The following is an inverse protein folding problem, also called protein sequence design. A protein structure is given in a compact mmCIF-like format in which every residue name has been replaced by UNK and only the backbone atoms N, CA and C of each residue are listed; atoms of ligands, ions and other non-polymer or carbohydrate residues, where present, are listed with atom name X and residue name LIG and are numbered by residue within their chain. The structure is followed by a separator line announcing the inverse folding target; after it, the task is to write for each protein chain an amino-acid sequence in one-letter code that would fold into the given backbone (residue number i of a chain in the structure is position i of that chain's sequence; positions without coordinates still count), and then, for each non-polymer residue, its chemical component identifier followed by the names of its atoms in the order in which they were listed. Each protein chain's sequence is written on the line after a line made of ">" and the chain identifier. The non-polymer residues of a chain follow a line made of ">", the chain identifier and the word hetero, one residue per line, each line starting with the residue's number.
data_IF_060227605231
#
_entry.id   IF_060227605231
#
_cell.length_a   1.000
_cell.length_b   1.000
_cell.length_c   1.000
_cell.angle_alpha   90.00
_cell.angle_beta   90.00
_cell.angle_gamma   90.00
#
_symmetry.space_group_name_H-M   'P 1'
#
loop_
_entity.id
_entity.type
_entity.pdbx_description
1 polymer ?
#
# COMPACT_ATOMS: atom_id res chain seq x y z
N UNK A 1 20.73 -2.78 -14.26
CA UNK A 1 19.86 -2.84 -15.82
C UNK A 1 19.59 -1.01 -15.89
N UNK A 2 19.03 -0.28 -16.83
CA UNK A 2 18.39 0.91 -16.88
C UNK A 2 17.14 0.80 -16.81
N UNK A 3 16.42 2.07 -15.88
CA UNK A 3 15.18 2.56 -16.44
C UNK A 3 15.27 3.68 -16.96
N UNK A 4 13.80 3.87 -17.58
CA UNK A 4 13.52 5.31 -18.02
C UNK A 4 12.77 5.79 -17.08
N UNK A 5 12.23 7.28 -16.76
CA UNK A 5 11.38 7.93 -16.42
C UNK A 5 10.62 8.28 -17.27
N UNK A 6 9.29 8.59 -17.18
CA UNK A 6 8.58 9.62 -17.87
C UNK A 6 7.43 10.19 -16.51
N UNK A 7 8.04 11.74 -16.49
CA UNK A 7 7.54 12.63 -15.21
C UNK A 7 6.03 13.41 -15.99
N UNK A 8 5.19 13.03 -16.17
CA UNK A 8 4.03 14.40 -16.78
C UNK A 8 3.49 15.15 -15.72
N UNK A 9 4.41 16.36 -15.69
CA UNK A 9 3.68 17.21 -14.31
C UNK A 9 2.33 17.72 -13.97
N UNK A 10 1.79 17.35 -12.57
CA UNK A 10 0.47 17.75 -12.54
C UNK A 10 -0.40 16.18 -12.93
N UNK A 11 0.39 15.19 -12.98
CA UNK A 11 -0.40 13.54 -13.46
C UNK A 11 -0.11 12.59 -12.82
N UNK A 12 0.99 12.13 -13.47
CA UNK A 12 1.86 10.97 -13.33
C UNK A 12 3.60 10.98 -13.10
N UNK A 13 4.40 9.82 -12.64
CA UNK A 13 5.25 9.43 -12.36
C UNK A 13 5.33 7.98 -13.04
N UNK A 14 5.46 7.35 -14.56
CA UNK A 14 5.68 6.60 -15.35
C UNK A 14 7.60 5.83 -15.01
N UNK A 15 7.85 4.61 -14.59
CA UNK A 15 8.73 3.89 -14.99
C UNK A 15 8.66 2.86 -15.88
N UNK A 16 9.62 2.94 -16.65
CA UNK A 16 10.33 1.52 -17.63
C UNK A 16 11.49 0.82 -17.46
N UNK A 17 11.08 -0.44 -17.73
CA UNK A 17 12.28 -0.99 -17.15
C UNK A 17 13.10 -1.34 -19.29
N UNK A 18 14.68 -1.45 -19.29
CA UNK A 18 15.20 -1.40 -19.94
C UNK A 18 14.54 -2.47 -21.47
N UNK A 19 13.87 -3.56 -20.94
CA UNK A 19 12.90 -4.01 -22.17
C UNK A 19 11.65 -3.77 -22.57
N UNK A 20 11.31 -2.49 -22.02
CA UNK A 20 10.24 -1.60 -22.38
C UNK A 20 9.17 -2.01 -21.74
N UNK A 21 8.37 -2.66 -21.10
CA UNK A 21 7.55 -2.40 -20.06
C UNK A 21 7.42 -1.50 -19.13
N UNK A 22 6.43 -1.13 -19.11
CA UNK A 22 5.96 0.07 -18.08
C UNK A 22 5.70 -0.42 -16.57
N UNK A 23 6.73 -1.49 -15.55
CA UNK A 23 6.57 -1.79 -14.76
C UNK A 23 5.89 -0.82 -13.20
N UNK A 24 5.84 0.69 -13.51
CA UNK A 24 5.09 1.13 -12.31
C UNK A 24 4.65 2.71 -13.18
N UNK A 25 3.49 2.87 -12.32
CA UNK A 25 2.96 4.24 -12.74
C UNK A 25 1.96 4.69 -11.65
N UNK A 26 3.16 5.93 -11.10
CA UNK A 26 2.31 6.25 -9.81
C UNK A 26 1.74 7.68 -10.13
N UNK A 27 0.32 7.57 -9.93
CA UNK A 27 -0.69 8.92 -10.18
C UNK A 27 -0.67 9.19 -8.88
N UNK A 28 -0.89 10.83 -9.32
CA UNK A 28 -0.92 11.95 -8.03
C UNK A 28 -1.74 12.71 -8.58
N UNK A 29 -3.02 13.09 -9.59
CA UNK A 29 -3.99 13.78 -9.80
C UNK A 29 -4.80 12.27 -10.10
N UNK A 30 -5.71 11.95 -8.97
CA UNK A 30 -6.60 11.05 -8.83
C UNK A 30 -8.16 11.41 -9.69
N UNK A 31 -8.48 10.01 -9.69
CA UNK A 31 -10.14 10.54 -10.11
C UNK A 31 -11.10 11.15 -9.47
N UNK A 32 -11.44 12.24 -9.87
CA UNK A 32 -12.01 13.13 -9.88
C UNK A 32 -13.49 13.07 -8.50
N UNK A 33 -13.61 11.58 -8.03
CA UNK A 33 -14.86 11.24 -7.35
C UNK A 33 -14.59 11.47 -6.13
N UNK A 34 -15.19 12.53 -4.93
CA UNK A 34 -14.85 12.46 -3.77
C UNK A 34 -15.40 11.51 -3.02
N UNK A 35 -16.31 10.74 -3.54
CA UNK A 35 -16.96 9.24 -2.63
C UNK A 35 -15.89 8.52 -2.30
N UNK A 36 -14.60 8.31 -3.59
CA UNK A 36 -13.57 7.70 -3.59
C UNK A 36 -12.28 7.64 -2.51
N UNK A 37 -12.19 8.67 -2.46
CA UNK A 37 -11.30 9.76 -1.52
C UNK A 37 -10.42 9.87 -2.65
N UNK A 38 -10.29 10.90 -2.81
CA UNK A 38 -8.87 11.41 -3.68
C UNK A 38 -7.59 11.51 -3.46
N UNK A 39 -6.69 10.64 -3.52
CA UNK A 39 -5.50 10.93 -2.80
C UNK A 39 -4.61 9.51 -4.03
N UNK A 40 -2.85 10.23 -4.04
CA UNK A 40 -2.32 9.59 -4.79
C UNK A 40 -2.42 7.41 -4.45
N UNK A 41 -1.68 6.95 -5.84
CA UNK A 41 -2.13 5.58 -6.05
C UNK A 41 -0.90 5.13 -6.70
N UNK A 42 -0.11 3.92 -6.51
CA UNK A 42 0.30 3.24 -7.72
C UNK A 42 -0.28 1.97 -8.84
N UNK A 43 -0.47 2.56 -10.01
CA UNK A 43 -1.51 1.66 -10.68
C UNK A 43 -1.34 2.18 -12.44
N UNK A 44 -0.86 1.33 -13.23
CA UNK A 44 -0.65 0.32 -13.26
C UNK A 44 0.72 -0.27 -12.48
N UNK A 45 0.98 -1.66 -11.70
CA UNK A 45 1.98 -1.82 -11.02
C UNK A 45 2.25 -3.56 -12.12
N UNK A 46 3.33 -3.70 -12.54
CA UNK A 46 3.43 -4.87 -13.56
C UNK A 46 5.13 -5.52 -12.78
N UNK A 47 4.92 -7.34 -13.21
CA UNK A 47 6.13 -7.83 -13.35
C UNK A 47 7.20 -7.02 -14.78
N UNK A 48 8.44 -8.05 -14.70
CA UNK A 48 9.17 -7.48 -16.31
C UNK A 48 8.83 -7.95 -17.26
N UNK A 49 7.93 -9.82 -16.94
CA UNK A 49 7.19 -9.86 -18.46
C UNK A 49 5.77 -8.97 -18.69
N UNK A 50 5.75 -7.87 -18.13
CA UNK A 50 4.56 -6.89 -18.27
C UNK A 50 3.21 -7.23 -17.68
N UNK A 51 2.77 -8.61 -17.07
CA UNK A 51 1.63 -9.14 -16.22
C UNK A 51 1.34 -7.68 -15.10
N UNK A 52 0.47 -7.15 -15.23
CA UNK A 52 -0.82 -6.62 -14.41
C UNK A 52 -0.58 -7.26 -12.93
N UNK A 53 0.03 -6.75 -11.67
CA UNK A 53 -0.40 -7.20 -10.52
C UNK A 53 -1.01 -6.20 -9.92
N UNK A 54 -1.92 -5.52 -10.11
CA UNK A 54 -2.90 -4.46 -9.22
C UNK A 54 -4.09 -4.24 -10.02
N UNK A 55 -5.37 -4.11 -9.11
CA UNK A 55 -6.37 -4.01 -9.62
C UNK A 55 -6.79 -2.65 -9.31
N UNK A 56 -7.69 -2.27 -10.25
CA UNK A 56 -8.24 -0.73 -10.78
C UNK A 56 -9.50 -0.69 -10.47
N UNK A 57 -10.58 -0.04 -9.45
CA UNK A 57 -11.41 0.73 -9.34
C UNK A 57 -12.48 -0.40 -9.43
N UNK A 58 -12.38 -1.64 -9.08
CA UNK A 58 -12.96 -2.79 -8.93
C UNK A 58 -14.85 -2.58 -8.99
N UNK A 59 -15.62 -3.14 -9.64
CA UNK A 59 -17.25 -2.68 -9.80
C UNK A 59 -17.66 -2.67 -8.63
N UNK A 60 -16.97 -3.51 -7.38
CA UNK A 60 -17.82 -3.77 -6.12
C UNK A 60 -17.22 -3.05 -4.99
N UNK A 61 -16.04 -2.20 -5.59
CA UNK A 61 -14.95 -1.80 -4.57
C UNK A 61 -14.49 -0.74 -5.57
N UNK A 62 -15.38 0.86 -5.94
CA UNK A 62 -14.51 1.85 -7.05
C UNK A 62 -13.46 2.37 -6.76
N UNK A 63 -13.63 2.81 -5.11
CA UNK A 63 -12.63 3.41 -4.20
C UNK A 63 -10.61 2.52 -4.18
N UNK A 64 -10.97 1.35 -4.52
CA UNK A 64 -9.60 0.68 -4.48
C UNK A 64 -8.68 0.82 -5.49
N UNK A 65 -7.70 1.04 -5.86
CA UNK A 65 -6.65 1.88 -6.70
C UNK A 65 -5.14 1.23 -6.59
N UNK A 66 -5.02 0.00 -6.95
CA UNK A 66 -3.59 -0.89 -7.28
C UNK A 66 -3.07 -0.55 -5.74
N UNK A 67 -1.90 -0.17 -5.09
CA UNK A 67 -1.34 0.06 -3.99
C UNK A 67 -1.33 1.71 -3.53
N UNK A 68 -2.31 1.97 -2.35
CA UNK A 68 -1.98 3.37 -1.89
C UNK A 68 -2.52 2.92 -0.24
N UNK A 69 -1.66 4.46 0.39
CA UNK A 69 -1.55 4.44 1.80
C UNK A 69 -3.47 5.14 2.19
N UNK A 70 -3.75 4.49 3.37
CA UNK A 70 -5.27 4.70 3.36
C UNK A 70 -5.26 4.79 5.16
N UNK A 71 -6.46 5.47 5.34
CA UNK A 71 -7.22 5.40 6.61
C UNK A 71 -8.61 5.07 6.56
N UNK A 72 -8.80 4.08 7.06
CA UNK A 72 -10.11 3.96 7.32
C UNK A 72 -11.36 4.14 8.86
N UNK A 73 -10.56 4.58 9.55
CA UNK A 73 -10.94 5.54 10.59
C UNK A 73 -9.57 6.45 10.77
N UNK A 74 -9.60 7.52 10.65
CA UNK A 74 -9.06 8.33 11.03
C UNK A 74 -9.65 9.83 12.36
N UNK A 75 -9.94 9.57 13.30
CA UNK A 75 -10.38 10.93 14.46
C UNK A 75 -12.22 11.12 13.73
N UNK A 76 -12.86 10.05 13.32
CA UNK A 76 -13.93 9.81 12.40
C UNK A 76 -14.51 10.02 11.05
N UNK A 77 -13.33 10.11 10.79
CA UNK A 77 -12.92 10.28 8.63
C UNK A 77 -12.65 9.13 8.48
N UNK A 78 -12.57 9.09 6.96
CA UNK A 78 -12.58 8.19 5.96
C UNK A 78 -11.44 8.11 4.78
N UNK A 79 -9.82 8.12 4.81
CA UNK A 79 -9.31 8.41 3.65
C UNK A 79 -9.05 7.31 2.86
N UNK A 80 -9.63 5.97 3.49
CA UNK A 80 -9.86 4.97 2.32
C UNK A 80 -10.96 5.30 1.00
N UNK A 81 -11.85 5.94 1.74
CA UNK A 81 -12.91 6.09 0.68
C UNK A 81 -13.95 5.30 1.00
N UNK A 82 -14.85 5.10 -0.18
CA UNK A 82 -16.32 4.28 -0.35
C UNK A 82 -17.73 4.09 1.01
N UNK A 83 -17.58 3.11 1.50
CA UNK A 83 -18.71 3.03 2.45
C UNK A 83 -17.60 3.06 4.02
N UNK A 84 -18.39 3.55 4.80
CA UNK A 84 -17.58 3.72 6.61
C UNK A 84 -18.11 2.66 6.94
N UNK A 85 -17.89 1.84 8.10
CA UNK A 85 -18.00 0.79 8.99
C UNK A 85 -18.83 1.66 9.85
N UNK A 86 -20.52 1.31 10.58
CA UNK A 86 -20.73 1.93 11.67
C UNK A 86 -21.31 0.51 12.41
N UNK A 87 -20.75 0.76 13.83
CA UNK A 87 -20.67 -0.53 14.84
C UNK A 87 -22.61 -0.98 14.54
N UNK A 88 -22.75 -1.89 14.84
CA UNK A 88 -24.56 -2.35 14.30
C UNK A 88 -24.99 -2.25 13.42
N UNK A 89 -24.78 -1.04 12.16
CA UNK A 89 -25.51 -0.88 11.11
C UNK A 89 -24.69 -1.63 9.80
N UNK A 90 -23.52 -1.68 10.15
CA UNK A 90 -22.83 -2.19 8.96
C UNK A 90 -22.10 -0.99 8.11
N UNK A 91 -21.91 -1.55 6.62
CA UNK A 91 -21.46 -0.42 5.80
C UNK A 91 -22.35 0.43 5.37
N UNK A 92 -22.00 1.77 5.74
CA UNK A 92 -23.27 2.90 5.17
C UNK A 92 -22.19 3.94 4.01
N UNK A 93 -22.87 4.56 3.22
CA UNK A 93 -22.66 5.67 2.24
C UNK A 93 -22.53 6.86 3.28
N UNK A 94 -21.78 7.11 3.60
CA UNK A 94 -21.49 8.33 4.95
C UNK A 94 -20.34 9.57 3.77
N UNK A 95 -20.71 9.97 2.77
CA UNK A 95 -19.74 10.79 1.95
C UNK A 95 -19.78 12.05 2.62
N UNK A 96 -19.97 12.30 3.69
CA UNK A 96 -19.87 13.26 4.69
C UNK A 96 -18.35 13.15 5.60
N UNK A 97 -18.18 11.65 5.47
CA UNK A 97 -17.07 11.31 6.46
C UNK A 97 -15.56 11.11 5.08
N UNK A 98 -15.51 11.20 3.85
CA UNK A 98 -14.73 11.11 3.51
C UNK A 98 -13.73 11.58 3.14
N UNK A 99 -12.41 12.11 3.12
CA UNK A 99 -11.62 12.63 3.11
C UNK A 99 -10.52 12.57 2.34
N UNK A 100 -9.41 13.30 2.31
CA UNK A 100 -8.28 13.48 0.66
C UNK A 100 -7.10 13.40 1.07
N UNK A 101 -6.18 13.16 0.14
CA UNK A 101 -4.70 13.41 0.24
C UNK A 101 -4.29 14.36 -0.92
N UNK A 102 -4.23 15.48 -0.70
CA UNK A 102 -3.35 16.44 -1.90
C UNK A 102 -1.86 16.60 -1.82
N UNK A 103 -1.64 16.06 -3.45
CA UNK A 103 -0.35 16.25 -3.46
C UNK A 103 0.02 17.99 -4.04
N UNK A 104 1.07 17.94 -2.64
CA UNK A 104 1.88 19.16 -2.88
C UNK A 104 2.99 19.73 -3.41
N UNK A 105 3.60 18.50 -3.85
CA UNK A 105 4.96 18.79 -4.42
C UNK A 105 5.84 17.80 -4.37
N UNK A 106 6.74 17.45 -5.38
CA UNK A 106 8.43 16.68 -5.15
C UNK A 106 9.34 17.67 -5.13
N UNK A 107 9.34 18.03 -3.87
CA UNK A 107 10.96 18.62 -3.04
C UNK A 107 12.53 17.60 -3.45
N UNK A 108 12.10 16.56 -3.83
CA UNK A 108 13.34 15.91 -4.29
C UNK A 108 12.65 14.77 -4.96
N UNK A 109 13.78 14.82 -6.41
CA UNK A 109 13.68 13.87 -7.40
C UNK A 109 14.74 13.43 -7.80
N UNK A 110 15.17 12.25 -8.28
CA UNK A 110 16.06 11.97 -8.97
C UNK A 110 16.49 10.46 -9.46
N UNK A 111 16.78 10.45 -10.61
CA UNK A 111 17.14 9.49 -11.76
C UNK A 111 18.10 9.04 -11.94
N UNK A 112 18.67 7.61 -11.84
CA UNK A 112 20.13 7.28 -11.31
C UNK A 112 19.65 6.00 -12.70
N UNK A 113 20.77 5.66 -13.18
CA UNK A 113 20.35 4.89 -14.65
C UNK A 113 19.14 2.89 -13.66
N UNK A 114 19.89 2.39 -13.15
CA UNK A 114 19.32 1.42 -12.71
C UNK A 114 18.20 1.92 -11.44
N UNK A 115 17.90 3.10 -10.68
CA UNK A 115 17.13 3.30 -9.42
C UNK A 115 16.37 5.42 -9.85
N UNK A 116 14.84 5.10 -9.26
CA UNK A 116 14.58 6.34 -9.42
C UNK A 116 13.84 5.86 -8.03
N UNK A 117 14.30 7.65 -7.15
CA UNK A 117 14.04 8.05 -5.68
C UNK A 117 13.01 9.38 -5.95
N UNK A 118 11.88 9.40 -4.93
CA UNK A 118 11.58 10.86 -4.85
C UNK A 118 11.01 10.79 -3.36
N UNK A 119 10.66 11.98 -3.43
CA UNK A 119 10.05 12.50 -2.08
C UNK A 119 8.87 13.22 -2.16
N UNK A 120 7.88 12.76 -1.62
CA UNK A 120 6.64 13.65 -1.91
C UNK A 120 5.72 14.44 -1.05
N UNK A 121 5.07 15.69 -0.88
CA UNK A 121 4.77 16.59 0.16
C UNK A 121 3.27 16.33 0.25
N UNK A 122 2.57 15.95 0.91
CA UNK A 122 0.82 15.56 1.12
C UNK A 122 -0.16 16.22 2.38
N UNK A 123 -0.97 16.33 2.03
CA UNK A 123 -2.13 17.03 2.78
C UNK A 123 -2.93 16.09 3.35
N UNK A 124 -3.32 15.68 4.25
CA UNK A 124 -4.45 14.78 4.54
C UNK A 124 -5.30 16.31 5.28
N UNK A 125 -6.50 15.94 4.26
CA UNK A 125 -7.98 17.21 4.40
C UNK A 125 -8.76 16.41 4.56
N UNK A 126 -9.49 16.91 5.67
CA UNK A 126 -10.72 15.97 5.93
C UNK A 126 -11.74 16.79 4.91
N UNK A 127 -13.40 16.13 5.46
CA UNK A 127 -14.30 15.95 4.02
C UNK A 127 -14.64 17.69 4.08
N UNK A 128 -14.99 18.15 5.24
CA UNK A 128 -15.14 19.76 5.68
C UNK A 128 -13.79 20.62 5.37
N UNK A 129 -12.62 20.15 4.72
CA UNK A 129 -11.58 21.13 4.14
C UNK A 129 -10.69 21.58 5.36
N UNK A 130 -10.33 21.35 6.35
CA UNK A 130 -9.60 21.42 7.26
C UNK A 130 -8.35 20.57 7.55
N UNK A 131 -6.93 20.91 6.96
CA UNK A 131 -5.75 20.04 6.99
C UNK A 131 -5.70 19.43 8.08
N UNK A 132 -5.16 17.80 8.12
CA UNK A 132 -5.33 17.40 9.71
C UNK A 132 -3.95 16.98 9.56
N UNK A 133 -3.04 16.31 8.81
CA UNK A 133 -1.69 16.01 8.57
C UNK A 133 -0.92 16.36 7.78
N UNK A 134 0.66 16.49 7.72
CA UNK A 134 1.36 16.10 6.27
C UNK A 134 1.79 15.21 6.65
N UNK A 135 2.24 14.91 5.29
CA UNK A 135 3.02 13.23 4.95
C UNK A 135 4.03 13.79 3.94
N UNK A 136 4.74 12.78 4.16
CA UNK A 136 6.49 13.04 4.00
C UNK A 136 6.25 11.99 3.03
N UNK A 137 6.37 11.60 1.65
CA UNK A 137 6.18 10.21 1.68
C UNK A 137 7.31 9.72 0.46
N UNK A 138 8.25 9.12 0.77
CA UNK A 138 9.17 8.46 0.11
C UNK A 138 8.63 7.25 -1.03
N UNK A 139 8.87 7.09 -2.27
CA UNK A 139 9.30 6.26 -3.10
C UNK A 139 10.45 6.01 -4.04
N UNK A 140 11.40 4.98 -3.75
CA UNK A 140 12.23 4.16 -4.46
C UNK A 140 12.02 3.25 -5.40
N UNK A 141 12.55 2.74 -6.53
CA UNK A 141 12.38 1.80 -7.39
C UNK A 141 13.72 1.89 -8.05
N UNK A 142 14.07 0.11 -7.05
CA UNK A 142 15.21 -0.21 -7.53
C UNK A 142 14.89 -1.79 -7.99
N UNK A 143 16.36 -2.65 -8.08
CA UNK A 143 16.95 -3.37 -8.04
C UNK A 143 15.95 -4.29 -9.00
N UNK A 144 16.13 -3.47 -10.52
CA UNK A 144 15.39 -4.21 -11.70
C UNK A 144 16.29 -5.38 -11.97
N UNK A 145 16.00 -6.44 -12.24
CA UNK A 145 16.98 -7.72 -12.46
C UNK A 145 15.74 -8.44 -13.30
N UNK A 146 16.29 -8.48 -14.79
CA UNK A 146 16.26 -9.53 -15.75
C UNK A 146 16.09 -10.63 -15.92
N UNK A 147 17.32 -11.00 -15.10
CA UNK A 147 17.47 -12.47 -15.00
C UNK A 147 16.44 -13.16 -14.15
N UNK A 148 16.72 -12.14 -12.44
CA UNK A 148 15.59 -12.95 -11.38
C UNK A 148 14.17 -12.85 -11.69
N UNK A 149 13.67 -11.78 -13.18
CA UNK A 149 12.72 -11.56 -13.26
C UNK A 149 11.85 -10.65 -11.99
N UNK A 150 12.64 -9.93 -11.10
CA UNK A 150 12.00 -9.38 -10.25
C UNK A 150 12.53 -7.22 -10.02
N UNK A 151 11.61 -6.89 -9.43
CA UNK A 151 11.91 -5.50 -8.60
C UNK A 151 11.36 -4.94 -7.64
N UNK A 152 12.01 -3.85 -7.30
CA UNK A 152 11.40 -3.81 -6.11
C UNK A 152 11.12 -2.44 -6.06
N UNK A 153 10.43 -2.04 -5.01
CA UNK A 153 9.34 -0.49 -4.46
C UNK A 153 9.54 -0.68 -3.00
N UNK A 154 10.25 0.41 -2.38
CA UNK A 154 10.13 0.69 -1.02
C UNK A 154 9.30 1.97 -1.10
N UNK A 155 8.52 2.11 -0.34
CA UNK A 155 8.13 3.16 -0.01
C UNK A 155 7.88 3.33 1.62
N UNK A 156 8.17 4.59 1.95
CA UNK A 156 8.12 5.17 3.38
C UNK A 156 7.10 6.30 3.49
N UNK A 157 6.76 6.69 5.23
CA UNK A 157 5.55 7.35 5.23
C UNK A 157 5.93 8.27 6.18
N UNK A 158 6.33 9.96 6.79
CA UNK A 158 6.36 9.94 7.88
C UNK A 158 5.32 11.19 8.16
N UNK A 159 4.22 10.95 8.94
CA UNK A 159 3.11 11.70 9.21
C UNK A 159 2.94 12.65 10.39
N UNK A 160 2.38 14.22 10.18
CA UNK A 160 2.59 14.83 11.17
C UNK A 160 1.22 14.98 11.66
N UNK A 161 0.68 15.23 12.53
CA UNK A 161 -0.65 16.28 13.28
C UNK A 161 -0.20 17.37 13.09
N UNK A 162 -0.95 18.25 12.48
CA UNK A 162 -1.18 19.84 12.26
C UNK A 162 -2.17 20.28 13.15
N UNK A 163 -2.70 19.76 13.68
CA UNK A 163 -4.08 20.09 14.33
C UNK A 163 -3.75 20.48 16.13
N UNK A 164 -4.47 21.24 16.96
CA UNK A 164 -4.65 21.36 18.12
C UNK A 164 -4.61 19.93 18.92
N UNK A 165 -5.59 19.30 18.04
CA UNK A 165 -6.08 17.54 19.15
C UNK A 165 -5.35 16.28 18.56
N UNK A 166 -5.68 15.39 19.76
CA UNK A 166 -5.00 14.33 19.13
C UNK A 166 -5.49 13.87 17.69
N UNK A 167 -4.96 12.46 17.20
CA UNK A 167 -5.45 12.18 15.97
C UNK A 167 -5.93 10.59 16.60
N UNK A 168 -7.19 10.07 15.83
CA UNK A 168 -7.42 8.76 16.59
C UNK A 168 -7.09 7.81 15.81
N UNK A 169 -5.95 7.15 15.10
CA UNK A 169 -6.13 6.07 14.23
C UNK A 169 -6.55 5.01 14.28
N UNK A 170 -7.37 4.00 13.88
CA UNK A 170 -8.56 2.90 13.90
C UNK A 170 -8.79 2.44 12.58
N UNK A 171 -9.77 1.11 13.03
CA UNK A 171 -9.81 0.30 11.99
C UNK A 171 -10.85 0.08 11.98
N UNK A 172 -12.25 -0.24 11.02
CA UNK A 172 -13.37 -0.90 11.61
C UNK A 172 -13.21 -2.29 12.64
N UNK A 173 -12.01 -2.47 12.74
CA UNK A 173 -12.15 -4.29 14.08
C UNK A 173 -12.20 -3.56 15.36
N UNK A 174 -11.24 -1.72 15.65
CA UNK A 174 -11.46 -1.12 16.52
C UNK A 174 -12.85 -0.52 16.42
N UNK A 175 -13.57 -0.22 15.61
CA UNK A 175 -14.80 0.03 15.57
C UNK A 175 -15.93 -0.88 16.18
N UNK A 176 -15.26 -2.30 16.32
CA UNK A 176 -16.16 -3.48 16.76
C UNK A 176 -16.61 -4.04 15.56
N UNK A 177 -15.86 -4.27 14.01
CA UNK A 177 -16.23 -5.40 13.43
C UNK A 177 -14.69 -6.11 13.51
N UNK A 178 -14.77 -7.35 14.01
CA UNK A 178 -13.78 -8.54 13.92
C UNK A 178 -13.39 -8.91 12.55
N UNK A 179 -11.87 -8.65 12.86
CA UNK A 179 -10.72 -9.43 11.75
C UNK A 179 -11.32 -8.56 10.34
N UNK A 180 -11.47 -7.08 10.76
CA UNK A 180 -11.61 -6.20 9.41
C UNK A 180 -10.53 -5.11 9.61
N UNK A 181 -9.24 -4.94 10.10
CA UNK A 181 -8.54 -4.18 11.00
C UNK A 181 -7.74 -3.54 9.39
N UNK A 182 -8.44 -3.26 7.94
CA UNK A 182 -7.52 -2.81 7.12
C UNK A 182 -7.81 -1.03 7.19
N UNK A 183 -6.39 -0.64 6.91
CA UNK A 183 -5.95 0.82 6.71
C UNK A 183 -4.12 0.50 6.66
N UNK A 184 -3.36 1.56 6.67
CA UNK A 184 -2.24 1.86 6.25
C UNK A 184 -2.35 1.93 4.48
N UNK A 185 -0.79 1.45 4.27
CA UNK A 185 -0.36 1.05 2.64
C UNK A 185 -1.17 -0.44 2.39
N UNK A 186 -2.08 -0.03 1.55
CA UNK A 186 -2.83 -1.25 0.84
C UNK A 186 -2.70 -1.28 -0.24
N UNK A 187 -1.96 -2.97 -0.93
CA UNK A 187 -2.38 -3.37 -2.18
C UNK A 187 -3.71 -3.85 -2.66
N UNK A 188 -4.45 -3.64 -3.54
CA UNK A 188 -5.63 -4.37 -3.95
C UNK A 188 -5.03 -4.99 -5.25
N UNK A 189 -4.91 -6.41 -5.38
CA UNK A 189 -4.80 -7.74 -6.57
C UNK A 189 -5.70 -7.07 -7.76
N UNK A 190 -5.58 -7.43 -8.77
CA UNK A 190 -6.85 -7.90 -9.85
C UNK A 190 -7.80 -8.97 -9.82
N UNK A 191 -8.38 -9.18 -10.35
CA UNK A 191 -9.82 -10.13 -10.04
C UNK A 191 -9.38 -11.73 -9.80
N UNK A 192 -8.76 -12.11 -11.03
CA UNK A 192 -8.46 -13.04 -11.45
C UNK A 192 -7.03 -13.57 -10.69
N UNK A 193 -6.76 -12.56 -9.73
CA UNK A 193 -5.82 -13.36 -8.32
C UNK A 193 -6.69 -13.59 -7.45
N UNK A 194 -7.90 -13.81 -7.05
CA UNK A 194 -9.04 -14.58 -6.40
C UNK A 194 -8.15 -15.99 -6.11
N UNK A 195 -7.97 -16.14 -5.04
CA UNK A 195 -7.95 -18.12 -3.98
C UNK A 195 -6.01 -17.52 -4.59
N UNK A 196 -5.56 -16.99 -4.71
CA UNK A 196 -3.95 -17.09 -4.83
C UNK A 196 -3.38 -17.57 -3.37
N UNK A 197 -2.37 -17.92 -3.65
CA UNK A 197 -1.61 -18.62 -2.12
C UNK A 197 -1.00 -17.58 -1.83
N UNK A 198 -1.01 -17.84 -0.03
CA UNK A 198 -0.41 -16.49 0.49
C UNK A 198 0.51 -17.16 1.70
N UNK A 199 1.68 -16.84 2.05
CA UNK A 199 2.56 -17.57 2.80
C UNK A 199 3.58 -16.82 3.63
N UNK A 200 4.33 -16.90 4.79
CA UNK A 200 5.00 -15.92 5.41
C UNK A 200 6.31 -16.84 6.10
N UNK A 201 7.46 -16.37 6.36
CA UNK A 201 8.72 -17.31 7.04
C UNK A 201 9.12 -18.48 7.13
N UNK A 202 7.86 -18.45 8.76
CA UNK A 202 7.00 -19.51 9.45
C UNK A 202 5.95 -20.49 9.14
N UNK A 203 5.28 -20.34 8.24
CA UNK A 203 4.08 -20.69 7.85
C UNK A 203 3.52 -20.88 6.37
N UNK A 204 3.60 -22.28 6.17
CA UNK A 204 2.46 -22.76 4.76
C UNK A 204 1.09 -22.27 4.89
N UNK A 205 0.37 -21.06 5.81
CA UNK A 205 -0.98 -20.94 5.90
C UNK A 205 -1.43 -20.40 4.52
N UNK A 206 -2.87 -20.45 4.83
CA UNK A 206 -3.82 -20.07 3.61
C UNK A 206 -3.90 -18.71 4.79
N UNK A 207 -4.37 -17.77 3.59
CA UNK A 207 -4.54 -16.18 4.00
C UNK A 207 -4.86 -16.15 5.44
N UNK A 208 -6.52 -17.01 5.89
CA UNK A 208 -7.38 -16.30 6.58
C UNK A 208 -6.03 -16.65 8.33
N UNK A 209 -5.27 -17.54 8.11
CA UNK A 209 -4.58 -17.42 9.49
C UNK A 209 -3.55 -16.77 9.48
N UNK A 210 -3.24 -15.32 8.17
CA UNK A 210 -2.12 -14.59 8.91
C UNK A 210 -2.89 -13.48 8.87
N UNK A 211 -4.17 -13.19 8.80
CA UNK A 211 -4.55 -12.19 8.82
C UNK A 211 -4.75 -12.19 10.30
N UNK A 212 -4.44 -10.52 10.78
CA UNK A 212 -4.40 -9.83 12.25
C UNK A 212 -3.19 -10.20 12.83
N UNK A 213 -1.64 -11.29 11.88
CA UNK A 213 -0.66 -11.56 12.59
C UNK A 213 0.29 -10.66 12.09
N UNK A 214 1.57 -10.45 12.54
CA UNK A 214 2.68 -10.08 12.90
C UNK A 214 3.88 -10.90 11.55
N UNK A 215 4.45 -10.23 10.72
CA UNK A 215 5.93 -11.22 10.64
C UNK A 215 6.46 -10.17 9.76
N UNK A 216 8.05 -10.20 9.36
CA UNK A 216 8.96 -9.44 8.57
C UNK A 216 8.47 -9.05 6.83
N UNK A 217 8.37 -10.37 6.74
CA UNK A 217 7.16 -10.35 5.47
C UNK A 217 6.40 -11.38 5.11
N UNK A 218 5.30 -11.14 3.91
CA UNK A 218 4.63 -11.66 3.26
C UNK A 218 4.33 -12.00 1.89
N UNK A 219 3.80 -13.02 1.39
CA UNK A 219 4.19 -13.29 0.18
C UNK A 219 2.66 -13.61 -0.82
N UNK A 220 2.33 -13.19 -2.00
CA UNK A 220 0.78 -13.78 -2.33
C UNK A 220 1.05 -14.03 -4.20
N UNK A 221 0.84 -15.59 -4.53
CA UNK A 221 1.21 -16.00 -5.71
C UNK A 221 0.48 -16.18 -6.29
N UNK A 222 0.22 -16.01 -7.46
CA UNK A 222 -0.85 -16.05 -8.71
C UNK A 222 -1.03 -16.82 -10.09
N UNK A 223 -1.43 -17.76 -10.42
CA UNK A 223 -1.76 -17.85 -11.63
C UNK A 223 -2.42 -16.47 -12.47
N UNK A 224 -2.48 -16.52 -13.53
CA UNK A 224 -3.18 -15.76 -14.53
C UNK A 224 -3.41 -16.63 -15.76
N UNK A 225 -4.80 -16.15 -15.48
CA UNK A 225 -5.63 -16.93 -16.25
C UNK A 225 -5.79 -16.58 -18.14
N UNK A 226 -5.17 -15.35 -18.32
CA UNK A 226 -4.53 -15.24 -19.75
C UNK A 226 -3.42 -15.43 -20.74
N UNK A 227 -2.26 -15.95 -19.47
CA UNK A 227 -1.30 -16.35 -19.72
C UNK A 227 -0.96 -17.52 -18.78
N UNK A 228 -0.40 -18.51 -19.44
CA UNK A 228 -0.11 -19.52 -18.85
C UNK A 228 1.42 -19.06 -18.08
N UNK A 229 1.46 -18.84 -16.59
CA UNK A 229 2.14 -17.98 -15.99
C UNK A 229 1.64 -17.91 -14.61
N UNK A 230 2.63 -17.38 -13.60
CA UNK A 230 2.67 -16.99 -12.33
C UNK A 230 3.17 -15.46 -12.47
N UNK A 231 2.66 -14.46 -11.38
CA UNK A 231 3.16 -14.01 -10.37
C UNK A 231 2.95 -13.51 -8.79
N UNK A 232 4.52 -13.16 -8.23
CA UNK A 232 4.82 -13.02 -7.31
C UNK A 232 4.95 -11.71 -6.50
N UNK A 233 3.91 -11.41 -5.33
CA UNK A 233 4.42 -10.04 -4.77
C UNK A 233 4.63 -10.45 -3.32
N UNK A 234 5.46 -9.53 -3.24
CA UNK A 234 5.94 -9.71 -1.35
C UNK A 234 6.31 -8.72 -0.62
N UNK A 235 5.31 -8.80 0.10
CA UNK A 235 5.70 -7.26 1.52
C UNK A 235 6.49 -7.78 2.32
N UNK A 236 7.16 -6.64 2.45
CA UNK A 236 7.86 -6.90 3.95
C UNK A 236 8.19 -5.42 4.74
N UNK A 237 8.10 -5.42 5.77
CA UNK A 237 8.50 -4.42 7.01
C UNK A 237 9.75 -4.16 6.83
N UNK A 238 9.98 -2.98 7.21
CA UNK A 238 11.08 -2.81 8.03
C UNK A 238 11.79 -2.99 9.20
N UNK A 239 13.00 -3.82 9.62
CA UNK A 239 12.69 -3.83 11.28
C UNK A 239 12.43 -2.89 12.26
N UNK A 240 12.75 -1.15 12.00
CA UNK A 240 12.17 -0.92 12.92
C UNK A 240 10.49 -0.75 12.72
N UNK A 241 9.86 -1.05 11.93
CA UNK A 241 8.41 -0.96 12.25
C UNK A 241 7.80 -2.22 13.02
N UNK A 242 8.84 -3.00 13.59
CA UNK A 242 8.89 -4.34 14.20
C UNK A 242 9.02 -3.88 15.70
N UNK A 243 9.72 -3.60 15.70
CA UNK A 243 10.58 -3.31 17.11
C UNK A 243 9.20 -2.04 17.99
N UNK A 244 8.87 -2.51 18.92
CA UNK A 244 8.04 -2.30 19.73
C UNK A 244 8.15 -0.65 20.86
N UNK A 245 9.59 -0.16 20.21
CA UNK A 245 10.27 0.61 20.73
C UNK A 245 10.13 1.61 20.07
N UNK A 246 10.17 1.67 18.78
CA UNK A 246 10.38 2.85 17.50
C UNK A 246 8.98 2.58 17.19
N UNK A 247 8.55 1.62 16.80
CA UNK A 247 7.10 1.89 16.07
C UNK A 247 5.83 2.52 16.65
N UNK A 248 4.99 3.42 16.34
CA UNK A 248 4.09 3.97 17.26
C UNK A 248 3.13 3.47 18.15
N UNK A 249 2.80 1.98 16.66
CA UNK A 249 1.87 1.20 16.77
C UNK A 249 2.33 -0.27 16.24
N UNK A 250 1.81 -1.45 16.39
CA UNK A 250 1.97 -2.68 16.13
C UNK A 250 1.48 -2.64 14.88
N UNK A 251 2.09 -2.87 13.95
CA UNK A 251 1.97 -2.95 12.25
C UNK A 251 1.30 -4.63 12.36
N UNK A 252 0.25 -4.99 11.90
CA UNK A 252 -0.29 -6.64 11.56
C UNK A 252 -0.92 -6.67 10.01
N UNK A 253 -0.69 -8.22 9.63
CA UNK A 253 -1.42 -7.78 8.43
C UNK A 253 -2.61 -8.37 7.98
N UNK A 254 -3.14 -7.36 7.28
CA UNK A 254 -4.56 -7.39 6.92
C UNK A 254 -4.73 -8.11 5.43
N UNK A 255 -4.97 -9.38 5.37
CA UNK A 255 -4.74 -10.07 4.24
C UNK A 255 -6.11 -10.91 3.89
N UNK A 256 -6.46 -11.20 2.51
CA UNK A 256 -7.27 -12.01 1.87
C UNK A 256 -6.99 -12.51 0.50
N UNK A 257 -7.22 -13.59 0.21
CA UNK A 257 -7.21 -14.30 -1.02
C UNK A 257 -8.66 -14.44 -1.55
N UNK A 258 -9.52 -14.74 -0.88
CA UNK A 258 -10.81 -14.66 -0.89
C UNK A 258 -12.01 -13.63 0.39
N UNK A 259 -12.99 -13.14 -0.54
CA UNK A 259 -13.45 -13.03 -2.02
C UNK A 259 -12.86 -12.32 -2.88
N UNK A 260 -11.64 -11.53 -2.61
CA UNK A 260 -10.75 -10.95 -3.50
C UNK A 260 -9.19 -11.01 -2.72
N UNK A 261 -8.43 -10.64 -3.51
CA UNK A 261 -6.78 -10.66 -3.15
C UNK A 261 -6.76 -8.57 -2.78
N UNK A 262 -6.20 -9.20 -1.53
CA UNK A 262 -5.74 -7.68 -1.15
C UNK A 262 -4.53 -8.09 -0.15
N UNK A 263 -3.58 -6.86 0.55
CA UNK A 263 -2.87 -7.05 1.28
C UNK A 263 -2.99 -6.03 2.00
N UNK A 264 -2.89 -5.66 3.58
CA UNK A 264 -2.23 -4.39 3.98
C UNK A 264 -1.40 -4.32 5.13
N UNK A 265 0.03 -3.47 5.53
CA UNK A 265 -0.12 -3.56 6.29
C UNK A 265 -0.55 -2.30 7.23
N UNK A 266 -1.49 -2.81 7.85
CA UNK A 266 -2.33 -2.20 9.05
C UNK A 266 -1.58 -1.51 10.06
N UNK A 267 -1.25 -0.40 10.40
CA UNK A 267 -1.12 0.09 11.86
C UNK A 267 -1.82 0.44 13.05
N UNK A 268 -3.35 -0.31 12.94
CA UNK A 268 -3.79 -0.30 13.57
C UNK A 268 -5.17 -1.21 13.61
N UNK A 269 -4.98 -2.51 13.93
CA UNK A 269 -5.33 -3.83 13.28
C UNK A 269 -6.39 -4.26 14.37
N UNK A 270 -6.29 -4.40 15.96
CA UNK A 270 -6.71 -4.88 16.66
C UNK A 270 -6.84 -3.25 17.89
N UNK A 271 -6.32 -2.60 17.99
CA UNK A 271 -6.47 -1.32 18.92
C UNK A 271 -5.87 -0.10 18.45
N UNK A 272 -6.76 0.98 18.66
CA UNK A 272 -6.69 2.62 18.44
C UNK A 272 -5.22 2.86 19.05
N UNK A 273 -4.62 3.96 18.02
CA UNK A 273 -3.49 4.82 18.32
C UNK A 273 -3.98 5.96 18.66
N UNK A 274 -3.40 7.26 19.29
CA UNK A 274 -3.41 8.69 19.03
C UNK A 274 -1.85 9.07 18.44
N UNK A 275 -2.17 10.21 17.71
CA UNK A 275 -0.98 10.89 17.20
C UNK A 275 -1.37 12.42 18.06
N UNK A 276 -0.33 12.73 19.39
CA UNK A 276 -0.50 13.84 19.72
C UNK A 276 -0.30 15.18 19.04
N UNK A 277 -0.77 16.22 19.25
CA UNK A 277 -1.01 17.37 18.47
C UNK A 277 0.72 17.82 17.83
N UNK A 278 1.41 18.02 16.80
CA UNK A 278 2.63 18.04 16.56
C UNK A 278 3.32 16.82 16.34
N UNK A 279 2.70 16.20 17.19
CA UNK A 279 3.37 14.46 16.88
C UNK A 279 3.47 13.85 15.84
N UNK A 280 4.75 12.92 15.26
CA UNK A 280 4.72 12.02 13.81
C UNK A 280 5.36 11.18 14.43
N UNK A 281 4.51 10.03 13.45
CA UNK A 281 5.35 8.99 13.08
C UNK A 281 5.66 8.44 11.67
N UNK A 282 6.53 7.22 11.19
CA UNK A 282 7.30 6.91 10.48
C UNK A 282 7.19 5.22 10.05
N UNK A 283 7.00 5.25 8.84
CA UNK A 283 7.10 3.70 8.79
C UNK A 283 7.65 3.29 7.50
N UNK A 284 8.31 2.53 7.16
CA UNK A 284 9.05 1.99 5.58
C UNK A 284 8.86 0.61 5.28
N UNK A 285 8.48 0.17 4.13
CA UNK A 285 8.02 -1.04 3.42
C UNK A 285 8.63 -1.19 2.21
N UNK A 286 8.65 -2.53 2.22
CA UNK A 286 9.45 -2.67 0.61
C UNK A 286 7.74 -4.05 -0.42
N UNK A 287 7.92 -3.35 -1.27
CA UNK A 287 7.31 -4.34 -2.37
C UNK A 287 8.47 -4.86 -3.20
N UNK A 288 8.49 -6.64 -3.45
CA UNK A 288 9.06 -6.72 -4.55
C UNK A 288 8.24 -7.94 -5.40
N UNK A 289 8.40 -7.51 -6.84
CA UNK A 289 7.50 -7.89 -7.96
C UNK A 289 8.01 -8.73 -8.76
N UNK A 290 7.48 -10.16 -9.07
CA UNK A 290 8.55 -10.98 -9.39
C UNK A 290 7.54 -11.70 -10.16
N UNK A 291 8.36 -11.51 -11.96
CA UNK A 291 8.01 -12.94 -12.54
C UNK A 291 7.60 -14.34 -11.58
N UNK A 292 6.93 -15.52 -12.06
CA UNK A 292 6.74 -17.03 -11.74
C UNK A 292 6.60 -16.70 -10.33
N UNK A 293 6.16 -18.35 -9.78
CA UNK A 293 5.90 -19.17 -8.61
C UNK A 293 7.04 -18.71 -7.55
N UNK A 294 7.15 -17.70 -7.13
CA UNK A 294 8.14 -18.30 -5.81
C UNK A 294 7.99 -18.86 -4.80
N UNK A 295 9.04 -19.99 -3.89
CA UNK A 295 8.97 -19.96 -3.00
C UNK A 295 9.49 -19.58 -1.39
N UNK A 296 9.33 -19.78 -0.38
CA UNK A 296 9.94 -19.50 0.97
C UNK A 296 10.82 -19.32 0.76
N UNK A 297 11.71 -19.81 0.34
CA UNK A 297 13.51 -19.85 0.51
C UNK A 297 13.91 -19.01 -0.63
N UNK A 298 13.20 -18.45 -1.91
CA UNK A 298 13.70 -17.70 -2.64
C UNK A 298 13.61 -16.50 -2.51
N UNK A 299 12.23 -16.13 -1.62
CA UNK A 299 11.91 -14.82 -1.05
C UNK A 299 12.94 -14.50 0.09
N UNK A 300 13.48 -15.17 0.68
CA UNK A 300 14.14 -15.13 1.87
C UNK A 300 15.10 -14.51 1.47
N UNK A 301 15.94 -15.45 0.33
CA UNK A 301 17.25 -15.59 0.16
C UNK A 301 17.50 -13.95 -0.89
N UNK A 302 15.98 -13.73 -1.54
CA UNK A 302 15.98 -12.35 -2.30
C UNK A 302 15.90 -10.91 -1.45
N UNK A 303 15.49 -11.15 -0.46
CA UNK A 303 15.45 -10.36 0.82
C UNK A 303 16.44 -9.85 1.29
N UNK A 304 17.20 -10.82 1.44
CA UNK A 304 18.16 -11.10 2.39
C UNK A 304 19.42 -10.42 1.58
N UNK A 305 19.35 -10.36 0.25
CA UNK A 305 20.02 -9.12 -0.66
C UNK A 305 19.54 -8.07 -1.38
N UNK A 306 18.83 -7.16 -0.44
CA UNK A 306 18.07 -6.38 -0.34
C UNK A 306 18.03 -5.31 0.52
N UNK A 307 19.41 -4.09 0.78
CA UNK A 307 19.37 -3.61 2.07
C UNK A 307 18.64 -2.61 1.98
N UNK A 308 18.01 -1.99 3.63
CA UNK A 308 17.30 -1.26 3.72
C UNK A 308 17.57 0.05 3.36
#
# INVERSE_FOLDING_TARGET
>A
MSIRVTHTHGEDIAVTAANGTEILRYVYRPDPNPFESRKPYAHPVRTLSGRTVTGYRPNDHRWHKGLQMTASHLSGQNFWGGNCYVHGQGYLPLPERVGSMRHDGFPEFTVEDDRLAFTEELTWVENGGEEWAREVRGLTVHSVDEEAGAWALDWSIRLTNVRSEPLAFGSPTTAGREMAGYTGLQWRGPRDFTGGTVFAPDTDADAGKLMGTQGPWLAFTTEHDDVDGHSTLVFAHAPENLDQTSAIHESHWFVRSEPFPTVAFSWAFFEEFELPPGGSFAFRYRLVVADGAWDRDRVGTHLEGLPW
#
